data_IF_812871715315
#
_entry.id   IF_812871715315
#
_cell.length_a   1.000
_cell.length_b   1.000
_cell.length_c   1.000
_cell.angle_alpha   90.00
_cell.angle_beta   90.00
_cell.angle_gamma   90.00
#
_symmetry.space_group_name_H-M   'P 1'
#
loop_
_entity.id
_entity.type
_entity.pdbx_description
1 polymer ?
#
# COMPACT_ATOMS: atom_id res chain seq x y z
N UNK A 1 11.48 -15.86 -19.05
CA UNK A 1 9.91 -15.23 -18.63
C UNK A 1 9.23 -14.16 -19.61
N UNK A 2 8.37 -14.37 -19.59
CA UNK A 2 7.22 -13.12 -20.23
C UNK A 2 6.95 -12.36 -18.92
N UNK A 3 7.01 -11.04 -18.98
CA UNK A 3 6.50 -9.97 -17.55
C UNK A 3 5.80 -9.48 -18.42
N UNK A 4 4.89 -8.75 -17.66
CA UNK A 4 4.08 -7.81 -17.93
C UNK A 4 3.52 -7.50 -16.48
N UNK A 5 3.50 -5.64 -16.56
CA UNK A 5 3.26 -4.60 -15.09
C UNK A 5 1.65 -3.99 -15.63
N UNK A 6 1.11 -3.65 -14.10
CA UNK A 6 -0.23 -3.00 -14.79
C UNK A 6 -0.12 -1.93 -13.07
N UNK A 7 -0.08 -0.60 -13.76
CA UNK A 7 -0.78 0.32 -13.02
C UNK A 7 -2.16 1.52 -12.82
N UNK A 8 -2.45 1.76 -12.84
CA UNK A 8 -3.37 3.19 -13.29
C UNK A 8 -2.19 4.41 -12.98
N UNK A 9 -1.07 4.60 -12.34
CA UNK A 9 -0.26 5.73 -11.95
C UNK A 9 0.89 5.74 -13.19
N UNK A 10 0.58 7.23 -13.64
CA UNK A 10 1.52 7.66 -14.55
C UNK A 10 2.50 7.73 -14.69
N UNK A 11 2.90 8.03 -13.03
CA UNK A 11 4.35 7.87 -12.96
C UNK A 11 5.02 6.62 -13.04
N UNK A 12 4.99 5.64 -12.23
CA UNK A 12 4.57 4.13 -12.60
C UNK A 12 4.99 3.91 -14.48
N UNK A 13 4.06 4.03 -15.06
CA UNK A 13 4.05 4.38 -15.94
C UNK A 13 5.16 4.79 -17.01
N UNK A 14 5.69 5.99 -16.90
CA UNK A 14 6.66 6.80 -17.05
C UNK A 14 7.97 6.00 -17.00
N UNK A 15 8.01 5.64 -15.55
CA UNK A 15 9.62 4.96 -14.94
C UNK A 15 9.37 3.49 -15.69
N UNK A 16 8.37 3.05 -16.08
CA UNK A 16 8.53 1.27 -16.53
C UNK A 16 9.00 1.66 -17.62
N UNK A 17 8.74 2.39 -18.47
CA UNK A 17 8.74 2.83 -20.02
C UNK A 17 9.66 3.19 -20.43
N UNK A 18 10.45 4.06 -19.43
CA UNK A 18 11.96 4.26 -19.46
C UNK A 18 13.12 3.21 -19.55
N UNK A 19 12.91 2.72 -18.37
CA UNK A 19 13.73 1.40 -17.52
C UNK A 19 13.65 0.40 -18.17
N UNK A 20 12.55 0.37 -18.61
CA UNK A 20 12.39 -1.49 -19.09
C UNK A 20 11.47 -1.18 -20.50
N UNK A 21 10.77 -0.96 -21.23
CA UNK A 21 10.41 -0.42 -22.66
C UNK A 21 9.93 -1.99 -23.43
N UNK A 22 11.69 -2.56 -23.24
CA UNK A 22 12.04 -3.45 -24.39
C UNK A 22 11.36 -5.09 -23.80
N UNK A 23 11.19 -4.82 -22.58
CA UNK A 23 11.08 -6.13 -21.44
C UNK A 23 9.92 -6.71 -20.97
N UNK A 24 9.46 -5.18 -20.61
CA UNK A 24 8.43 -5.57 -19.87
C UNK A 24 6.62 -5.02 -20.92
N UNK A 25 5.71 -5.27 -20.92
CA UNK A 25 4.52 -5.19 -21.85
C UNK A 25 3.51 -4.34 -20.10
N UNK A 26 3.47 -2.96 -20.37
CA UNK A 26 2.44 -2.39 -19.29
C UNK A 26 1.29 -1.93 -19.52
N UNK A 27 0.78 -1.99 -18.78
CA UNK A 27 -1.14 -1.91 -18.83
C UNK A 27 -1.52 -0.84 -18.02
N UNK A 28 -1.72 0.20 -18.23
CA UNK A 28 -1.97 1.17 -17.87
C UNK A 28 -3.16 1.43 -17.39
N UNK A 29 -4.40 0.22 -16.18
CA UNK A 29 -5.29 0.21 -15.87
C UNK A 29 -5.25 -0.25 -14.74
N UNK A 30 -6.32 0.00 -13.77
CA UNK A 30 -6.49 -0.49 -12.45
C UNK A 30 -6.91 -2.04 -12.83
N UNK A 31 -6.32 -3.18 -11.78
CA UNK A 31 -6.38 -4.50 -11.84
C UNK A 31 -7.91 -4.87 -12.51
N UNK A 32 -8.56 -4.47 -11.45
CA UNK A 32 -10.18 -4.85 -11.24
C UNK A 32 -10.75 -4.42 -13.42
N UNK A 33 -10.10 -3.34 -14.21
CA UNK A 33 -10.12 -3.40 -15.29
C UNK A 33 -9.55 -3.97 -16.04
N UNK A 34 -8.36 -5.04 -15.75
CA UNK A 34 -7.53 -5.43 -17.04
C UNK A 34 -8.31 -6.90 -17.64
N UNK A 35 -8.17 -6.53 -18.64
CA UNK A 35 -8.56 -7.41 -19.73
C UNK A 35 -7.63 -7.77 -20.59
N UNK A 36 -7.50 -9.28 -20.45
CA UNK A 36 -6.69 -10.48 -21.47
C UNK A 36 -6.68 -11.61 -21.90
N UNK A 37 -6.41 -12.30 -22.94
CA UNK A 37 -7.00 -13.30 -23.56
C UNK A 37 -5.34 -14.05 -23.02
N UNK A 38 -4.14 -14.14 -22.70
CA UNK A 38 -3.35 -14.56 -22.07
C UNK A 38 -3.65 -15.43 -20.60
N UNK A 39 -2.99 -16.18 -20.40
CA UNK A 39 -2.81 -16.89 -18.77
C UNK A 39 -1.72 -16.93 -18.42
N UNK A 40 -1.81 -16.35 -17.28
CA UNK A 40 -0.51 -16.14 -16.27
C UNK A 40 0.01 -17.53 -15.54
N UNK A 41 1.18 -18.06 -15.66
CA UNK A 41 1.58 -18.83 -14.55
C UNK A 41 1.35 -18.26 -12.49
N UNK A 42 2.07 -16.88 -12.83
CA UNK A 42 1.78 -15.98 -11.78
C UNK A 42 1.56 -14.59 -11.84
N UNK A 43 0.52 -14.46 -10.70
CA UNK A 43 0.48 -12.79 -10.40
C UNK A 43 1.16 -12.71 -9.07
N UNK A 44 1.94 -11.31 -9.04
CA UNK A 44 2.57 -10.51 -8.02
C UNK A 44 1.90 -9.53 -8.11
N UNK A 45 0.99 -9.62 -6.50
CA UNK A 45 0.60 -8.51 -5.75
C UNK A 45 1.47 -7.89 -4.61
N UNK A 46 2.70 -6.59 -4.99
CA UNK A 46 3.56 -6.39 -4.39
C UNK A 46 2.97 -4.98 -3.36
N UNK A 47 2.27 -4.73 -1.93
CA UNK A 47 2.10 -3.46 -2.16
C UNK A 47 0.93 -2.80 -2.69
N UNK A 48 0.09 -3.66 -3.06
CA UNK A 48 -0.61 -2.86 -4.11
C UNK A 48 -2.16 -3.83 -3.63
N UNK A 49 -2.22 -4.87 -2.88
CA UNK A 49 -3.51 -5.89 -2.84
C UNK A 49 -4.59 -4.61 -1.48
N UNK A 50 -4.28 -4.14 -0.89
CA UNK A 50 -4.97 -3.03 -0.44
C UNK A 50 -5.59 -1.81 -1.14
N UNK A 51 -5.40 -1.72 -2.37
CA UNK A 51 -5.75 -0.93 -3.35
C UNK A 51 -6.70 -1.31 -4.33
N UNK A 52 -6.51 -3.04 -4.15
CA UNK A 52 -7.94 -3.48 -5.27
C UNK A 52 -8.59 -4.24 -4.21
N UNK A 53 -9.89 -4.02 -5.42
CA UNK A 53 -11.60 -4.53 -4.93
C UNK A 53 -11.22 -6.19 -4.41
N UNK A 54 -11.61 -6.39 -3.04
CA UNK A 54 -10.93 -7.75 -2.77
C UNK A 54 -12.16 -8.58 -3.50
N UNK A 55 -13.20 -8.34 -4.13
CA UNK A 55 -14.21 -9.92 -4.70
C UNK A 55 -13.82 -9.78 -5.69
N UNK A 56 -13.56 -8.29 -7.07
CA UNK A 56 -13.18 -8.07 -8.11
C UNK A 56 -11.77 -8.38 -8.19
N UNK A 57 -10.76 -8.28 -7.66
CA UNK A 57 -9.32 -8.77 -7.24
C UNK A 57 -9.65 -10.21 -7.61
N UNK A 58 -10.04 -10.99 -6.75
CA UNK A 58 -10.17 -12.57 -6.98
C UNK A 58 -10.64 -13.16 -8.29
N UNK A 59 -11.63 -12.56 -8.23
CA UNK A 59 -12.34 -12.79 -9.55
C UNK A 59 -11.53 -12.70 -11.03
N UNK A 60 -11.27 -11.62 -10.73
CA UNK A 60 -9.92 -11.13 -12.12
C UNK A 60 -8.93 -11.62 -12.28
N UNK A 61 -8.20 -12.07 -11.00
CA UNK A 61 -6.94 -12.86 -10.81
C UNK A 61 -7.40 -14.41 -10.86
N UNK A 62 -8.24 -15.11 -10.93
CA UNK A 62 -8.83 -16.14 -11.14
C UNK A 62 -9.22 -16.32 -12.90
N UNK A 63 -9.54 -15.22 -13.53
CA UNK A 63 -9.75 -15.04 -14.88
C UNK A 63 -8.31 -15.27 -15.53
N UNK A 64 -7.14 -14.43 -15.27
CA UNK A 64 -6.33 -14.26 -15.83
C UNK A 64 -5.32 -15.32 -15.62
N UNK A 65 -5.10 -16.05 -14.55
CA UNK A 65 -4.65 -17.24 -14.31
C UNK A 65 -4.99 -18.48 -14.97
N UNK A 66 -4.13 -18.94 -15.25
CA UNK A 66 -3.99 -20.49 -15.95
C UNK A 66 -4.69 -21.42 -14.42
N UNK A 67 -5.20 -22.49 -14.91
CA UNK A 67 -5.58 -23.67 -13.85
C UNK A 67 -4.06 -23.90 -13.21
N UNK A 68 -3.74 -24.43 -11.97
CA UNK A 68 -3.05 -24.57 -11.37
C UNK A 68 -1.94 -23.14 -11.09
N UNK A 69 -2.38 -22.31 -11.94
CA UNK A 69 -1.27 -20.97 -11.43
C UNK A 69 -1.67 -20.38 -9.98
N UNK A 70 -0.81 -19.37 -9.60
CA UNK A 70 -0.13 -19.05 -8.48
C UNK A 70 -0.73 -17.59 -8.26
N UNK A 71 -1.05 -16.73 -7.04
CA UNK A 71 -1.52 -15.80 -6.57
C UNK A 71 -0.79 -15.67 -5.70
N UNK A 72 0.59 -14.12 -5.48
CA UNK A 72 1.33 -14.33 -4.86
C UNK A 72 1.28 -12.54 -4.39
N UNK A 73 0.69 -12.46 -2.77
CA UNK A 73 0.23 -11.26 -2.33
C UNK A 73 0.61 -10.95 -0.99
N UNK A 74 1.69 -9.67 -1.18
CA UNK A 74 2.62 -9.50 0.13
C UNK A 74 1.75 -7.88 -0.32
N UNK A 75 1.15 -7.87 1.68
CA UNK A 75 0.83 -6.34 1.81
C UNK A 75 0.41 -6.45 3.31
N UNK A 76 -0.03 -5.40 4.01
CA UNK A 76 -0.71 -5.58 5.30
C UNK A 76 -1.85 -5.59 5.32
N UNK A 77 -2.50 -6.32 6.52
CA UNK A 77 -3.92 -6.62 6.47
C UNK A 77 -4.79 -6.08 8.31
N UNK A 78 -5.68 -5.49 8.01
CA UNK A 78 -6.16 -5.31 9.67
C UNK A 78 -6.71 -6.51 10.16
N UNK A 79 -6.16 -7.19 11.22
CA UNK A 79 -6.58 -8.01 12.21
C UNK A 79 -7.61 -7.80 13.17
N UNK A 80 -7.58 -6.65 13.49
CA UNK A 80 -8.10 -5.94 14.45
C UNK A 80 -9.00 -4.79 14.58
N UNK A 81 -10.50 -4.84 14.27
CA UNK A 81 -10.89 -4.00 14.11
C UNK A 81 -11.69 -2.95 15.49
N UNK A 82 -11.08 -2.09 15.97
CA UNK A 82 -11.82 -0.71 16.93
C UNK A 82 -11.74 0.22 15.97
N UNK A 83 -13.73 0.50 15.44
CA UNK A 83 -14.18 1.02 15.20
C UNK A 83 -14.25 2.48 15.87
N UNK A 84 -14.01 2.52 16.61
CA UNK A 84 -14.14 3.57 17.62
C UNK A 84 -12.61 4.59 17.36
N UNK A 85 -11.74 4.30 16.94
CA UNK A 85 -10.68 4.61 17.16
C UNK A 85 -9.71 4.95 16.13
N UNK A 86 -10.15 3.92 15.32
CA UNK A 86 -9.34 4.44 13.95
C UNK A 86 -10.00 4.17 12.57
N UNK A 87 -9.70 5.63 12.08
CA UNK A 87 -9.85 6.46 11.07
C UNK A 87 -8.94 6.16 9.74
N UNK A 88 -8.05 5.36 10.30
CA UNK A 88 -6.55 5.19 9.43
C UNK A 88 -6.94 3.45 9.08
N UNK A 89 -7.81 2.85 9.91
CA UNK A 89 -8.01 1.40 9.12
C UNK A 89 -8.94 1.28 8.05
N UNK A 90 -9.58 2.75 7.19
CA UNK A 90 -10.19 2.89 6.03
C UNK A 90 -9.61 2.05 4.76
N UNK A 91 -8.30 2.54 4.64
CA UNK A 91 -7.57 2.19 3.16
C UNK A 91 -6.98 -0.01 3.56
N UNK A 92 -7.81 -0.29 4.25
CA UNK A 92 -6.69 -1.74 4.21
C UNK A 92 -7.85 -2.73 4.44
N UNK A 93 -7.70 -3.72 4.29
CA UNK A 93 -8.25 -4.92 3.35
C UNK A 93 -8.50 -5.73 5.31
N UNK A 94 -9.60 -6.40 5.62
CA UNK A 94 -9.92 -7.27 6.91
C UNK A 94 -9.27 -8.54 6.19
N UNK A 95 -8.54 -9.25 7.25
CA UNK A 95 -7.42 -10.11 6.79
C UNK A 95 -8.65 -11.21 7.08
N UNK A 96 -9.56 -11.65 7.20
CA UNK A 96 -10.17 -12.93 7.55
C UNK A 96 -11.30 -12.75 6.39
N UNK A 97 -11.75 -11.20 6.08
CA UNK A 97 -12.46 -11.33 4.57
C UNK A 97 -11.51 -11.67 3.49
N UNK A 98 -10.58 -11.44 3.32
CA UNK A 98 -9.59 -11.65 2.63
C UNK A 98 -9.19 -12.59 2.32
N UNK A 99 -8.65 -13.47 3.18
CA UNK A 99 -8.66 -15.47 2.90
C UNK A 99 -9.53 -15.89 2.62
N UNK A 100 -11.49 -15.39 3.14
CA UNK A 100 -12.55 -16.00 2.89
C UNK A 100 -12.79 -15.70 1.31
N UNK A 101 -12.79 -14.62 0.87
CA UNK A 101 -12.97 -14.48 -0.86
C UNK A 101 -12.13 -15.26 -1.56
N UNK A 102 -10.71 -15.22 -0.97
CA UNK A 102 -9.92 -16.15 -1.76
C UNK A 102 -10.33 -17.68 -1.99
N UNK A 103 -10.99 -18.47 -1.03
CA UNK A 103 -11.51 -19.51 -1.15
C UNK A 103 -12.86 -19.18 -1.73
N UNK A 104 -13.65 -18.90 -1.83
CA UNK A 104 -14.85 -18.41 -2.30
C UNK A 104 -14.68 -18.25 -4.07
N UNK A 105 -13.61 -17.68 -4.58
CA UNK A 105 -13.09 -17.40 -5.49
C UNK A 105 -11.88 -18.78 -6.37
N UNK A 106 -12.03 -19.56 -5.33
CA UNK A 106 -11.58 -20.90 -5.75
C UNK A 106 -10.06 -21.08 -5.94
N UNK A 107 -9.32 -19.90 -4.79
CA UNK A 107 -7.96 -20.23 -4.35
C UNK A 107 -7.26 -21.48 -3.17
N UNK A 108 -7.16 -22.03 -3.14
CA UNK A 108 -5.88 -22.86 -1.94
C UNK A 108 -4.97 -21.92 -1.63
N UNK A 109 -4.84 -21.50 -0.06
CA UNK A 109 -4.30 -21.17 0.65
C UNK A 109 -3.07 -21.95 0.78
N UNK A 110 -1.67 -21.86 -0.14
CA UNK A 110 -0.66 -23.08 0.20
C UNK A 110 0.23 -22.51 1.12
N UNK A 111 0.40 -21.22 1.54
CA UNK A 111 1.45 -20.43 2.46
C UNK A 111 0.78 -19.26 3.05
N UNK A 112 0.97 -19.29 4.06
CA UNK A 112 1.13 -17.94 4.64
C UNK A 112 2.26 -18.01 5.93
N UNK A 113 2.75 -16.48 5.67
CA UNK A 113 4.03 -16.05 6.54
C UNK A 113 3.50 -14.50 6.78
N UNK A 114 3.54 -14.58 8.16
CA UNK A 114 3.90 -13.04 9.25
C UNK A 114 5.03 -12.32 8.90
N UNK A 115 5.02 -11.51 8.48
CA UNK A 115 6.45 -10.44 8.84
C UNK A 115 6.34 -8.86 9.26
N UNK A 116 5.37 -9.56 10.09
CA UNK A 116 4.88 -8.43 10.99
C UNK A 116 6.44 -7.72 11.33
N UNK A 117 7.33 -8.68 12.58
CA UNK A 117 7.86 -8.21 13.51
C UNK A 117 9.22 -7.75 12.26
N UNK A 118 9.29 -8.24 11.18
CA UNK A 118 10.44 -8.23 10.53
C UNK A 118 10.22 -6.32 9.59
N UNK A 119 8.80 -6.29 10.24
CA UNK A 119 8.19 -4.99 9.19
C UNK A 119 8.83 -3.35 9.88
N UNK A 120 8.92 -3.95 11.63
CA UNK A 120 8.92 -2.55 12.22
C UNK A 120 10.05 -2.24 12.46
N UNK A 121 11.27 -2.36 12.04
CA UNK A 121 12.64 -1.41 12.11
C UNK A 121 11.97 -0.36 11.15
N UNK A 122 11.52 -0.91 9.84
CA UNK A 122 11.38 0.02 8.35
C UNK A 122 9.92 1.39 9.00
N UNK A 123 9.33 0.64 9.50
CA UNK A 123 8.28 2.14 10.40
C UNK A 123 9.07 3.15 11.80
N UNK A 124 9.74 2.18 12.33
CA UNK A 124 10.63 3.32 13.41
C UNK A 124 11.46 3.70 13.00
N UNK A 125 12.05 3.43 11.70
CA UNK A 125 13.20 4.25 11.48
C UNK A 125 12.50 5.41 10.88
N UNK A 126 11.41 5.17 9.71
CA UNK A 126 10.46 6.20 9.18
C UNK A 126 10.51 7.42 9.87
N UNK A 127 9.60 7.00 11.22
CA UNK A 127 9.37 7.72 12.58
C UNK A 127 10.90 8.61 12.75
N UNK A 128 11.69 7.97 13.03
CA UNK A 128 12.62 8.56 13.17
C UNK A 128 13.35 9.78 12.47
N UNK A 129 13.42 9.37 11.32
CA UNK A 129 13.68 10.58 10.17
C UNK A 129 12.67 11.41 10.40
N UNK A 130 11.30 11.29 10.06
CA UNK A 130 10.10 12.43 10.43
C UNK A 130 10.59 13.22 11.73
N UNK A 131 10.78 12.33 12.71
CA UNK A 131 11.26 13.53 14.31
C UNK A 131 12.26 14.30 14.10
N UNK A 132 13.34 13.16 13.48
CA UNK A 132 15.00 14.21 13.43
C UNK A 132 14.84 15.28 12.42
N UNK A 133 14.39 15.21 11.50
CA UNK A 133 14.65 16.08 10.51
C UNK A 133 13.06 16.81 9.58
N UNK A 134 12.12 15.89 9.70
CA UNK A 134 10.84 16.88 9.20
C UNK A 134 10.30 17.88 9.91
N UNK A 135 9.96 17.39 11.49
CA UNK A 135 9.42 18.27 12.57
C UNK A 135 10.24 19.63 12.55
N UNK A 136 11.58 19.27 13.15
CA UNK A 136 12.69 20.37 13.59
C UNK A 136 12.52 21.55 12.15
N UNK A 137 12.84 20.65 11.13
CA UNK A 137 12.81 21.81 9.80
C UNK A 137 11.38 22.48 9.45
N UNK A 138 10.68 21.91 9.94
CA UNK A 138 8.90 22.55 9.38
C UNK A 138 8.76 24.15 11.28
N UNK A 139 9.50 23.55 12.23
CA UNK A 139 9.58 24.66 13.26
C UNK A 139 10.63 25.64 13.17
N UNK A 140 11.67 25.54 12.10
CA UNK A 140 12.29 26.21 12.38
C UNK A 140 11.93 27.10 10.40
N UNK A 141 11.42 26.84 9.97
CA UNK A 141 10.85 27.74 8.73
C UNK A 141 10.09 28.47 9.07
N UNK A 142 9.17 27.89 9.73
CA UNK A 142 7.83 28.62 10.65
C UNK A 142 8.23 29.79 11.82
N UNK A 143 9.75 29.71 12.12
CA UNK A 143 10.36 30.74 12.82
C UNK A 143 10.67 31.67 12.23
N UNK A 144 11.37 31.25 11.47
CA UNK A 144 12.13 32.26 10.80
C UNK A 144 11.16 32.80 9.31
N UNK A 145 10.60 32.47 9.07
CA UNK A 145 9.10 33.07 8.48
C UNK A 145 8.54 34.00 9.49
N UNK A 146 8.45 33.90 10.90
CA UNK A 146 7.69 34.82 11.45
C UNK A 146 8.87 36.22 11.68
N UNK A 147 9.99 35.59 12.02
CA UNK A 147 10.81 36.78 12.38
C UNK A 147 11.21 37.79 10.81
N UNK A 148 11.12 37.10 9.49
CA UNK A 148 11.57 37.87 8.05
C UNK A 148 10.54 38.57 7.63
N UNK A 149 9.21 37.98 8.09
CA UNK A 149 8.04 38.45 7.38
C UNK A 149 6.69 38.52 7.98
N UNK A 150 6.75 38.66 9.32
CA UNK A 150 5.62 38.71 9.74
C UNK A 150 4.36 38.55 9.48
N UNK A 151 3.92 39.40 8.37
CA UNK A 151 2.25 39.98 7.94
C UNK A 151 2.53 38.58 6.96
N UNK A 152 3.24 38.16 6.05
CA UNK A 152 3.25 37.39 5.09
C UNK A 152 3.65 35.75 6.07
N UNK A 153 4.46 35.45 7.44
CA UNK A 153 4.17 33.80 7.85
C UNK A 153 3.01 33.86 8.95
N UNK A 154 2.07 34.42 8.94
CA UNK A 154 0.93 34.29 9.70
C UNK A 154 0.04 33.75 8.75
N UNK A 155 -0.12 33.75 6.95
CA UNK A 155 -0.79 33.02 6.03
C UNK A 155 0.01 31.84 5.67
N UNK A 156 1.44 31.49 5.60
CA UNK A 156 2.32 30.81 4.76
C UNK A 156 2.56 29.52 6.45
N UNK A 157 2.58 30.36 7.48
CA UNK A 157 2.76 29.09 8.75
C UNK A 157 1.27 28.41 8.72
N UNK A 158 0.35 29.33 8.79
CA UNK A 158 -0.47 28.70 8.99
C UNK A 158 -1.39 27.82 8.18
N UNK A 159 -0.50 27.89 6.64
CA UNK A 159 -1.32 26.81 5.60
C UNK A 159 -0.17 25.92 5.55
N UNK A 160 1.29 25.76 5.94
CA UNK A 160 1.91 24.51 6.39
C UNK A 160 1.83 23.58 7.66
N UNK A 161 1.18 24.60 8.51
CA UNK A 161 0.70 23.58 9.32
C UNK A 161 -0.37 22.90 9.62
N UNK A 162 -1.48 23.61 8.76
CA UNK A 162 -2.69 22.81 8.43
C UNK A 162 -2.01 21.59 7.71
N UNK A 163 -1.30 22.02 6.41
CA UNK A 163 -0.87 20.91 5.96
C UNK A 163 -0.33 19.59 6.69
N UNK A 164 0.52 19.86 7.17
CA UNK A 164 1.10 18.93 8.03
C UNK A 164 -0.24 18.67 8.79
N UNK A 165 -0.65 19.18 9.82
CA UNK A 165 -1.83 18.20 10.72
C UNK A 165 -2.28 17.56 9.95
N UNK A 166 -3.17 17.81 8.85
CA UNK A 166 -3.68 17.09 8.10
C UNK A 166 -2.89 15.42 7.64
N UNK A 167 -1.92 15.81 7.61
CA UNK A 167 -0.96 14.39 7.42
C UNK A 167 -0.42 13.45 8.75
N UNK A 168 -0.70 14.49 9.83
CA UNK A 168 -0.04 13.98 10.98
C UNK A 168 -0.63 12.35 11.45
N UNK A 169 -1.77 12.31 10.94
CA UNK A 169 -2.56 10.88 11.32
C UNK A 169 -2.30 10.15 10.41
N UNK A 170 -0.92 10.31 9.03
CA UNK A 170 -0.13 9.52 8.36
C UNK A 170 1.08 8.98 8.92
N UNK A 171 1.45 9.97 9.54
CA UNK A 171 2.70 9.73 10.84
C UNK A 171 2.09 8.51 11.98
N UNK A 172 1.11 8.67 12.20
CA UNK A 172 0.55 7.63 13.33
C UNK A 172 0.49 6.34 12.60
N UNK A 173 0.71 6.09 11.73
CA UNK A 173 0.69 4.78 10.56
C UNK A 173 1.93 3.90 10.41
N UNK A 174 2.80 5.14 11.00
CA UNK A 174 4.71 4.74 10.97
C UNK A 174 4.72 4.53 12.76
N UNK A 175 3.70 4.08 13.34
CA UNK A 175 3.84 3.65 15.05
C UNK A 175 3.79 2.25 14.70
N UNK A 176 5.17 1.34 15.06
CA UNK A 176 5.30 0.12 14.87
C UNK A 176 4.27 -0.29 16.05
N UNK A 177 3.97 0.08 17.26
CA UNK A 177 3.26 -0.16 18.25
C UNK A 177 1.24 -0.39 17.81
N UNK A 178 1.12 0.94 17.14
CA UNK A 178 -0.33 0.75 16.59
C UNK A 178 0.03 -0.20 15.44
N UNK A 179 1.01 -0.42 14.75
CA UNK A 179 0.74 -0.95 13.83
C UNK A 179 0.47 -3.01 14.38
N UNK A 180 1.13 -3.38 15.18
CA UNK A 180 0.97 -4.58 15.70
C UNK A 180 -0.40 -4.57 16.11
N UNK A 181 -0.51 -3.75 17.24
CA UNK A 181 -2.15 -3.54 17.75
C UNK A 181 -3.18 -4.00 16.54
N UNK A 182 -3.31 -3.66 15.42
CA UNK A 182 -4.52 -3.36 14.66
C UNK A 182 -4.30 -4.22 13.01
N UNK A 183 -2.40 -4.34 12.74
CA UNK A 183 -2.13 -4.88 11.34
C UNK A 183 -1.44 -5.71 11.63
N UNK A 184 -1.40 -6.45 10.47
CA UNK A 184 -0.52 -8.08 9.90
C UNK A 184 -0.11 -7.72 8.57
N UNK A 185 1.38 -7.51 8.71
CA UNK A 185 2.39 -7.76 7.50
C UNK A 185 2.52 -8.88 6.84
N UNK A 186 1.70 -9.46 5.81
CA UNK A 186 1.25 -10.79 5.51
C UNK A 186 1.92 -11.20 3.90
N UNK A 187 2.35 -12.32 3.88
CA UNK A 187 2.82 -13.32 2.82
C UNK A 187 2.01 -14.40 2.28
N UNK A 188 1.34 -13.88 1.52
CA UNK A 188 0.24 -15.54 0.73
C UNK A 188 0.57 -15.64 -0.40
N UNK A 189 0.71 -17.12 -0.66
CA UNK A 189 1.05 -17.86 -1.63
C UNK A 189 -0.76 -18.71 -1.76
N UNK A 190 -1.60 -17.99 -2.99
CA UNK A 190 -2.43 -18.78 -3.06
C UNK A 190 -2.27 -19.88 -4.78
N UNK A 191 -3.07 -20.53 -4.32
CA UNK A 191 -2.94 -21.74 -5.77
C UNK A 191 -4.57 -21.62 -6.70
N UNK A 192 -4.77 -21.22 -7.75
CA UNK A 192 -5.95 -21.35 -8.41
C UNK A 192 -6.33 -23.16 -8.60
N UNK A 193 -7.87 -23.58 -8.29
CA UNK A 193 -7.97 -24.70 -7.97
C UNK A 193 -9.02 -24.61 -9.17
#
# INVERSE_FOLDING_TARGET
YELEALSPDDFQKSVINEKFANKVTFHHCKFEDFQTYKKFDLILESESACYINIIEGFSKAREALRDGGYLLASDYFVHFRDTSRSPHLKSSHDLKKYLASAEENGFELLMEYDQTENTMPTLDYGKYLINRFVEPTIDYISYSSKKSFPKMALVIGNFIKSKYNLKKHQIDLLDSNLFRKYRKYMIFLFKKI
#
